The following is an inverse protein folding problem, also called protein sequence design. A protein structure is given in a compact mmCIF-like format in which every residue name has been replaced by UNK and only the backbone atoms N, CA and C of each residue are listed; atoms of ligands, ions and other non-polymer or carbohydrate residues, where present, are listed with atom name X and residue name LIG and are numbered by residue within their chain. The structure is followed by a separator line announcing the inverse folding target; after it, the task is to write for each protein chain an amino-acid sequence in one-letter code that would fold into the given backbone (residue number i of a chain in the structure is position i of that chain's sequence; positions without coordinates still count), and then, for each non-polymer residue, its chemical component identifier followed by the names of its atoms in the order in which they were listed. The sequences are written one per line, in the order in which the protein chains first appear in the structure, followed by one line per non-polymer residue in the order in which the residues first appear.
data_IF_178896730484
#
_entry.id   IF_178896730484
#
_cell.length_a   1.000
_cell.length_b   1.000
_cell.length_c   1.000
_cell.angle_alpha   90.00
_cell.angle_beta   90.00
_cell.angle_gamma   90.00
#
_symmetry.space_group_name_H-M   'P 1'
#
loop_
_entity.id
_entity.type
_entity.pdbx_description
1 polymer ?
#
# COMPACT_ATOMS: atom_id res chain seq x y z
N UNK A 1 -25.13 -11.63 -14.49
CA UNK A 1 -23.97 -11.57 -14.46
C UNK A 1 -23.11 -12.71 -13.56
N UNK A 2 -21.96 -12.83 -14.22
CA UNK A 2 -20.89 -13.75 -13.27
C UNK A 2 -20.23 -13.36 -12.15
N UNK A 3 -20.18 -14.21 -11.20
CA UNK A 3 -18.95 -13.22 -10.11
C UNK A 3 -17.99 -12.82 -10.85
N UNK A 4 -16.90 -13.93 -11.76
CA UNK A 4 -16.04 -13.26 -12.41
C UNK A 4 -15.99 -12.13 -13.30
N UNK A 5 -17.53 -11.79 -13.67
CA UNK A 5 -17.94 -10.09 -14.47
C UNK A 5 -17.46 -9.13 -13.44
N UNK A 6 -18.30 -9.49 -12.15
CA UNK A 6 -18.00 -8.41 -10.81
C UNK A 6 -16.89 -8.45 -10.80
N UNK A 7 -15.80 -9.57 -10.49
CA UNK A 7 -14.51 -9.03 -10.21
C UNK A 7 -13.53 -8.04 -11.18
N UNK A 8 -13.69 -8.50 -12.28
CA UNK A 8 -13.08 -7.64 -13.10
C UNK A 8 -13.31 -6.07 -13.49
N UNK A 9 -14.78 -6.06 -13.39
CA UNK A 9 -15.36 -4.87 -13.50
C UNK A 9 -14.85 -3.95 -11.61
N UNK A 10 -14.39 -4.46 -10.76
CA UNK A 10 -14.32 -4.12 -9.61
C UNK A 10 -12.96 -3.14 -9.72
N UNK A 11 -12.58 -2.80 -10.44
CA UNK A 11 -11.50 -1.77 -10.42
C UNK A 11 -10.28 -2.17 -10.70
N UNK A 12 -9.53 -3.60 -9.98
CA UNK A 12 -8.42 -4.13 -10.25
C UNK A 12 -7.90 -4.66 -11.34
N UNK A 13 -7.76 -3.78 -12.61
CA UNK A 13 -6.99 -3.42 -13.78
C UNK A 13 -5.41 -4.82 -13.43
N UNK A 14 -5.48 -6.25 -13.82
CA UNK A 14 -4.83 -6.98 -13.96
C UNK A 14 -3.18 -5.98 -14.86
N UNK A 15 -2.07 -6.00 -13.82
CA UNK A 15 -1.05 -5.19 -14.77
C UNK A 15 -0.53 -6.03 -16.13
N UNK A 16 -0.50 -5.56 -17.08
CA UNK A 16 -0.76 -5.92 -18.05
C UNK A 16 1.02 -5.52 -19.17
N UNK A 17 1.69 -4.49 -18.75
CA UNK A 17 2.71 -4.09 -18.58
C UNK A 17 3.76 -4.48 -17.04
N UNK A 18 5.24 -4.51 -17.84
CA UNK A 18 6.03 -4.49 -16.62
C UNK A 18 6.58 -2.95 -15.48
N UNK A 19 5.65 -1.81 -16.27
CA UNK A 19 5.79 -0.76 -15.65
C UNK A 19 4.66 -0.86 -14.83
N UNK A 20 3.44 -1.31 -14.94
CA UNK A 20 2.50 -1.46 -13.86
C UNK A 20 2.47 -2.49 -13.26
N UNK A 21 3.42 -3.82 -13.39
CA UNK A 21 3.74 -4.71 -12.41
C UNK A 21 4.49 -3.80 -11.35
N UNK A 22 5.51 -2.92 -11.98
CA UNK A 22 6.39 -2.38 -10.53
C UNK A 22 5.89 -1.21 -10.45
N UNK A 23 4.53 -0.68 -10.72
CA UNK A 23 3.87 0.32 -9.68
C UNK A 23 3.94 -0.06 -7.95
N UNK A 24 4.50 1.10 -7.16
CA UNK A 24 4.36 0.85 -5.89
C UNK A 24 2.59 1.07 -5.73
N UNK A 25 2.29 0.06 -4.64
CA UNK A 25 1.08 -0.14 -3.58
C UNK A 25 0.99 0.02 -2.54
N UNK A 26 0.09 0.61 -1.76
CA UNK A 26 0.08 0.17 -0.04
C UNK A 26 -0.67 -1.30 0.09
N UNK A 27 0.47 -2.36 0.85
CA UNK A 27 -0.29 -2.78 1.83
C UNK A 27 -0.07 -3.42 2.80
N UNK A 28 -1.17 -3.75 3.75
CA UNK A 28 -1.03 -3.92 5.15
C UNK A 28 -0.74 -5.03 5.98
N UNK A 29 -0.38 -5.49 6.50
CA UNK A 29 -0.07 -6.59 7.83
C UNK A 29 -0.91 -6.43 8.40
N UNK A 30 -1.86 -8.07 9.14
CA UNK A 30 -2.88 -8.82 9.52
C UNK A 30 -2.17 -8.95 11.23
N UNK A 31 -2.14 -7.98 11.48
CA UNK A 31 -1.94 -8.02 13.31
C UNK A 31 -2.27 -7.32 14.12
N UNK A 32 -3.48 -6.73 13.71
CA UNK A 32 -4.69 -5.75 13.69
C UNK A 32 -4.29 -4.56 15.03
N UNK A 33 -3.04 -4.11 13.80
CA UNK A 33 -2.98 -2.92 13.95
C UNK A 33 -2.94 -2.40 12.51
N UNK A 34 -3.12 -0.78 12.41
CA UNK A 34 -2.80 -0.69 11.35
C UNK A 34 -1.36 0.09 10.65
N UNK A 35 -0.77 -1.36 10.04
CA UNK A 35 0.47 -1.15 9.99
C UNK A 35 0.69 -1.72 8.48
N UNK A 36 1.22 -0.65 7.97
CA UNK A 36 1.20 -0.22 6.18
C UNK A 36 2.49 -0.78 6.08
N UNK A 37 2.64 -0.88 4.69
CA UNK A 37 4.25 -1.39 3.93
C UNK A 37 3.67 -1.04 2.30
N UNK A 38 4.70 -0.86 1.97
CA UNK A 38 4.93 -0.69 0.24
C UNK A 38 4.83 -1.89 -0.54
N UNK A 39 4.56 -1.96 -1.54
CA UNK A 39 5.25 -3.65 -2.41
C UNK A 39 4.96 -3.02 -3.53
N UNK A 40 4.70 -3.88 -4.29
CA UNK A 40 4.76 -3.67 -6.23
C UNK A 40 3.63 -4.57 -6.66
N UNK A 41 2.99 -4.14 -7.74
CA UNK A 41 1.69 -4.85 -8.06
C UNK A 41 2.24 -6.14 -8.28
N UNK A 42 3.28 -6.66 -8.74
CA UNK A 42 3.53 -8.10 -9.26
C UNK A 42 3.90 -9.03 -7.86
N UNK A 43 4.03 -8.15 -6.60
CA UNK A 43 4.25 -8.96 -5.55
C UNK A 43 3.71 -8.35 -4.50
N UNK A 44 2.01 -8.64 -4.83
CA UNK A 44 1.35 -7.53 -3.16
C UNK A 44 1.06 -8.36 -1.54
N UNK A 45 1.57 -9.47 -1.73
CA UNK A 45 1.93 -10.51 -1.20
C UNK A 45 3.17 -10.47 0.00
N UNK A 46 4.36 -9.56 -0.58
CA UNK A 46 5.34 -8.80 0.20
C UNK A 46 5.68 -7.38 0.43
N UNK A 47 6.29 -6.61 1.45
CA UNK A 47 6.43 -5.66 1.56
C UNK A 47 7.93 -5.46 0.62
N UNK A 48 8.31 -4.13 0.62
CA UNK A 48 9.77 -4.26 -0.21
C UNK A 48 11.15 -4.40 1.02
N UNK A 49 10.28 -4.68 1.93
CA UNK A 49 11.15 -5.24 3.26
C UNK A 49 10.86 -6.44 3.55
N UNK A 50 10.19 -7.27 2.68
CA UNK A 50 10.27 -8.85 2.91
C UNK A 50 9.24 -8.86 4.19
N UNK A 51 8.66 -8.58 4.30
CA UNK A 51 7.62 -8.48 5.69
C UNK A 51 6.29 -9.20 5.03
N UNK A 52 5.49 -10.60 4.98
CA UNK A 52 4.22 -10.86 4.81
C UNK A 52 3.20 -9.61 4.79
N UNK A 53 2.94 -9.16 3.65
CA UNK A 53 1.85 -7.98 3.89
C UNK A 53 0.72 -9.22 2.62
N UNK A 54 -0.34 -8.34 3.21
CA UNK A 54 -2.09 -8.22 2.28
C UNK A 54 -2.31 -6.82 1.79
N UNK A 55 -3.60 -7.35 0.27
CA UNK A 55 -3.97 -6.20 -0.42
C UNK A 55 -4.66 -5.20 0.40
N UNK A 56 -4.30 -4.12 0.45
CA UNK A 56 -5.31 -2.97 0.85
C UNK A 56 -5.95 -1.67 -0.15
N UNK A 57 -7.48 -1.37 0.47
CA UNK A 57 -7.48 -0.51 -0.38
C UNK A 57 -7.53 0.69 -0.22
N UNK A 58 -6.52 1.50 0.38
CA UNK A 58 -5.48 2.41 0.46
C UNK A 58 -4.67 2.86 -0.72
N UNK A 59 -4.96 4.12 -1.17
CA UNK A 59 -4.61 4.30 -2.03
C UNK A 59 -2.93 5.09 -2.03
N UNK A 60 -2.13 4.91 -2.81
CA UNK A 60 -0.21 5.22 -2.20
C UNK A 60 -0.55 6.68 -2.17
N UNK A 61 -1.63 7.57 -2.77
CA UNK A 61 -1.60 9.01 -2.19
C UNK A 61 -2.11 9.10 -0.50
N UNK A 62 -2.75 7.98 -0.02
CA UNK A 62 -2.61 7.91 1.52
C UNK A 62 -1.62 7.41 2.34
N UNK A 63 -0.78 7.23 1.60
CA UNK A 63 1.23 7.11 2.36
C UNK A 63 1.05 8.42 3.20
N UNK A 64 1.64 7.98 4.47
CA UNK A 64 2.14 9.01 5.30
C UNK A 64 0.84 10.32 6.12
N UNK A 65 -0.21 9.98 5.12
CA UNK A 65 -1.03 11.54 5.20
C UNK A 65 -1.43 10.82 6.48
N UNK A 66 -1.52 12.17 8.13
CA UNK A 66 -1.75 11.77 9.37
C UNK A 66 -3.33 11.33 9.72
N UNK A 67 -3.18 10.78 10.43
CA UNK A 67 -4.65 9.97 11.09
C UNK A 67 -5.73 11.35 11.37
N UNK A 68 -7.09 10.85 11.63
CA UNK A 68 -7.74 12.24 12.28
C UNK A 68 -7.41 12.23 13.52
N UNK A 69 -7.30 13.49 14.12
CA UNK A 69 -7.08 13.65 15.23
C UNK A 69 -7.91 13.11 16.24
N UNK A 70 -9.24 13.37 15.95
CA UNK A 70 -10.47 12.66 16.44
C UNK A 70 -10.06 11.04 16.91
N UNK A 71 -9.22 10.14 16.52
CA UNK A 71 -8.69 9.21 16.55
C UNK A 71 -7.63 8.47 17.86
N UNK A 72 -8.16 7.97 18.92
CA UNK A 72 -6.83 7.59 19.47
C UNK A 72 -5.62 7.48 19.11
N UNK A 73 -4.56 7.91 19.69
CA UNK A 73 -2.80 7.64 19.61
C UNK A 73 -2.48 6.30 18.56
N UNK A 74 -3.22 5.40 18.89
CA UNK A 74 -2.77 4.11 19.47
C UNK A 74 -3.28 3.42 17.66
N UNK A 75 -4.46 3.88 16.92
CA UNK A 75 -5.09 3.61 16.02
C UNK A 75 -4.43 4.45 14.81
N UNK A 76 -4.26 5.26 14.64
CA UNK A 76 -3.35 6.10 14.22
C UNK A 76 -2.70 5.13 12.91
N UNK A 77 -2.43 5.04 11.62
CA UNK A 77 -1.92 4.54 10.88
C UNK A 77 -0.26 4.38 10.92
N UNK A 78 0.35 3.26 10.50
CA UNK A 78 1.90 3.14 11.00
C UNK A 78 2.34 3.03 9.64
N UNK A 79 3.55 3.66 9.60
CA UNK A 79 4.39 3.69 7.61
C UNK A 79 5.23 2.88 8.04
N UNK A 80 5.78 1.60 7.23
CA UNK A 80 7.00 1.21 7.52
C UNK A 80 8.34 2.11 6.76
N UNK A 81 9.04 2.51 7.59
CA UNK A 81 10.30 3.69 7.00
C UNK A 81 10.96 2.23 6.27
N UNK A 82 11.69 1.16 6.74
CA UNK A 82 11.91 0.43 5.39
C UNK A 82 11.79 0.55 4.29
N UNK A 83 10.27 0.69 4.21
CA UNK A 83 9.56 0.49 2.72
C UNK A 83 9.91 1.96 2.09
N UNK A 84 9.44 2.87 2.78
CA UNK A 84 9.66 4.12 2.57
C UNK A 84 11.14 4.51 1.74
N UNK A 85 11.78 4.49 2.66
CA UNK A 85 13.62 4.66 2.11
C UNK A 85 13.63 3.50 1.06
N UNK A 86 13.34 2.35 0.60
CA UNK A 86 13.49 1.58 -0.69
C UNK A 86 12.75 1.63 -2.16
N UNK A 87 11.64 2.49 -1.56
CA UNK A 87 10.63 3.00 -2.42
C UNK A 87 11.02 4.89 -3.15
N UNK A 88 11.14 5.78 -2.26
CA UNK A 88 12.13 6.81 -2.57
C UNK A 88 12.88 7.23 -1.39
N UNK A 89 14.11 6.70 -2.08
CA UNK A 89 15.49 6.68 -1.42
C UNK A 89 15.61 8.47 -1.22
N UNK A 90 15.59 8.97 -1.87
CA UNK A 90 15.55 10.89 -2.16
C UNK A 90 14.70 11.41 -0.97
N UNK A 91 13.90 10.77 -0.58
CA UNK A 91 11.89 10.81 -0.02
C UNK A 91 11.28 11.23 -1.16
N UNK A 92 9.84 10.76 -0.76
CA UNK A 92 8.93 10.97 -1.32
C UNK A 92 8.38 12.43 -1.85
N UNK A 93 8.68 12.93 -2.92
CA UNK A 93 8.32 13.79 -3.66
C UNK A 93 7.27 14.58 -3.81
N UNK A 94 5.99 14.45 -3.29
CA UNK A 94 4.72 14.63 -2.78
C UNK A 94 4.47 15.04 -1.33
N UNK A 95 5.27 14.70 -0.26
CA UNK A 95 5.38 14.77 0.95
C UNK A 95 6.09 16.01 1.19
N UNK A 96 5.51 16.90 2.43
CA UNK A 96 6.33 17.66 2.84
C UNK A 96 7.67 16.84 4.02
N UNK A 97 9.16 17.51 3.61
CA UNK A 97 9.84 16.92 3.91
C UNK A 97 9.83 17.22 5.66
#
# INVERSE_FOLDING_TARGET
MSLFDAMMNAGTKVPTTEAERDELVITEVSTGYWTYHLSRRRNIMRGLCGAPTLPTAMPLSAWGVPGDDSLPKHKHPAYCEKCAKLAWPEGRPDLPK
#
